data_IF_913813581062
#
_entry.id   IF_913813581062
#
_cell.length_a   1.000
_cell.length_b   1.000
_cell.length_c   1.000
_cell.angle_alpha   90.00
_cell.angle_beta   90.00
_cell.angle_gamma   90.00
#
_symmetry.space_group_name_H-M   'P 1'
#
loop_
_entity.id
_entity.type
_entity.pdbx_description
1 polymer ?
#
# COMPACT_ATOMS: atom_id res chain seq x y z
N UNK A 1 -19.79 -14.51 12.45
CA UNK A 1 -18.62 -15.36 12.02
C UNK A 1 -17.55 -13.84 11.50
N UNK A 2 -16.25 -14.47 12.09
CA UNK A 2 -15.47 -13.41 12.46
C UNK A 2 -14.31 -13.17 10.85
N UNK A 3 -14.74 -12.33 10.30
CA UNK A 3 -13.86 -12.39 9.39
C UNK A 3 -12.31 -11.33 9.95
N UNK A 4 -11.03 -12.19 9.31
CA UNK A 4 -10.17 -11.81 9.72
C UNK A 4 -9.78 -10.29 8.62
N UNK A 5 -9.82 -9.22 9.63
CA UNK A 5 -9.41 -8.12 8.52
C UNK A 5 -8.02 -8.26 7.35
N UNK A 6 -7.91 -7.84 6.16
CA UNK A 6 -6.64 -7.27 5.57
C UNK A 6 -6.33 -6.68 6.12
N UNK A 7 -4.61 -6.45 6.04
CA UNK A 7 -4.16 -5.85 6.88
C UNK A 7 -3.69 -4.82 5.72
N UNK A 8 -3.23 -3.45 6.28
CA UNK A 8 -3.41 -2.48 5.81
C UNK A 8 -2.20 -2.54 4.88
N UNK A 9 -1.34 -1.79 3.83
CA UNK A 9 -0.23 -1.76 3.59
C UNK A 9 0.84 -0.79 4.00
N UNK A 10 -0.01 -0.35 4.83
CA UNK A 10 0.82 0.54 6.15
C UNK A 10 1.72 -0.47 6.86
N UNK A 11 0.51 -1.04 7.13
CA UNK A 11 0.92 -2.47 8.10
C UNK A 11 2.17 -3.28 7.80
N UNK A 12 2.00 -3.61 6.53
CA UNK A 12 3.00 -4.43 5.78
C UNK A 12 4.40 -3.80 5.98
N UNK A 13 4.29 -2.42 5.53
CA UNK A 13 5.65 -1.65 6.00
C UNK A 13 6.10 -1.72 6.88
N UNK A 14 5.29 -1.27 8.09
CA UNK A 14 6.22 -1.11 9.22
C UNK A 14 6.91 -2.42 9.95
N UNK A 15 5.44 -3.63 9.70
CA UNK A 15 6.01 -5.10 10.61
C UNK A 15 6.83 -6.00 9.37
N UNK A 16 6.56 -5.99 8.16
CA UNK A 16 7.56 -6.96 7.55
C UNK A 16 8.71 -6.37 6.80
N UNK A 17 8.81 -4.67 6.49
CA UNK A 17 10.12 -4.34 5.84
C UNK A 17 10.97 -3.61 6.74
N UNK A 18 10.21 -2.48 7.84
CA UNK A 18 11.00 -1.65 8.63
C UNK A 18 11.33 -2.44 10.13
N UNK A 19 10.51 -3.27 10.49
CA UNK A 19 10.35 -3.37 12.06
C UNK A 19 11.80 -4.93 11.62
N UNK A 20 11.76 -5.24 10.78
CA UNK A 20 12.86 -6.72 11.15
C UNK A 20 13.97 -5.86 11.02
N UNK A 21 14.40 -4.77 10.35
CA UNK A 21 15.61 -4.31 9.72
C UNK A 21 15.75 -3.29 11.05
N UNK A 22 14.91 -3.23 12.17
CA UNK A 22 14.98 -1.89 13.44
C UNK A 22 14.96 -0.64 12.36
N UNK A 23 14.18 0.01 11.31
CA UNK A 23 14.31 0.94 10.74
C UNK A 23 13.36 1.78 11.24
N UNK A 24 13.29 3.14 11.76
CA UNK A 24 12.70 4.55 11.98
C UNK A 24 12.23 4.97 10.74
N UNK A 25 10.90 5.51 10.69
CA UNK A 25 10.49 6.78 9.74
C UNK A 25 11.45 7.36 9.34
N UNK A 26 12.24 7.99 10.33
CA UNK A 26 13.07 9.23 9.85
C UNK A 26 14.59 8.47 9.04
N UNK A 27 14.85 7.32 9.49
CA UNK A 27 16.14 6.53 9.07
C UNK A 27 15.72 6.22 7.64
N UNK A 28 14.62 5.55 7.16
CA UNK A 28 13.61 5.00 6.32
C UNK A 28 14.18 6.13 5.12
N UNK A 29 13.00 7.51 5.52
CA UNK A 29 13.04 8.51 4.91
C UNK A 29 14.48 8.98 4.12
N UNK A 30 15.20 8.93 4.93
CA UNK A 30 16.73 9.35 4.68
C UNK A 30 17.12 8.64 3.68
N UNK A 31 17.28 7.42 4.19
CA UNK A 31 17.56 6.34 3.31
C UNK A 31 17.11 6.35 1.47
N UNK A 32 15.69 6.79 1.90
CA UNK A 32 15.18 6.73 -0.02
C UNK A 32 14.96 8.07 -0.27
N UNK A 33 15.56 8.91 0.44
CA UNK A 33 15.67 10.68 0.27
C UNK A 33 14.42 11.20 0.09
N UNK A 34 13.42 11.04 0.88
CA UNK A 34 12.52 11.69 0.94
C UNK A 34 12.15 12.68 2.25
N UNK A 35 10.94 13.21 2.52
CA UNK A 35 11.17 14.41 3.52
C UNK A 35 10.44 12.66 4.47
N UNK A 36 10.91 12.83 6.11
CA UNK A 36 9.80 12.26 6.98
C UNK A 36 8.84 12.15 7.23
N UNK A 37 8.13 13.69 7.03
CA UNK A 37 6.61 13.09 6.84
C UNK A 37 5.58 12.28 6.01
N UNK A 38 6.33 12.01 4.94
CA UNK A 38 6.04 11.45 3.89
C UNK A 38 5.77 9.94 4.28
N UNK A 39 6.69 9.47 4.66
CA UNK A 39 6.38 7.85 5.41
C UNK A 39 5.90 8.22 7.01
N UNK A 40 5.97 8.90 7.65
CA UNK A 40 4.92 9.03 8.84
C UNK A 40 3.68 9.52 8.19
N UNK A 41 3.10 10.54 7.27
CA UNK A 41 2.27 9.53 6.71
C UNK A 41 1.40 8.89 6.17
N UNK A 42 2.54 8.05 5.40
CA UNK A 42 1.78 6.38 4.86
C UNK A 42 1.66 5.97 6.11
N UNK A 43 2.73 5.68 7.20
CA UNK A 43 2.24 4.99 8.01
C UNK A 43 1.32 4.90 9.01
N UNK A 44 0.39 6.66 9.07
CA UNK A 44 -0.24 6.82 9.96
C UNK A 44 -1.87 6.34 9.26
N UNK A 45 -1.44 6.42 7.52
CA UNK A 45 -2.78 6.22 6.84
C UNK A 45 -3.70 7.39 5.94
N UNK A 46 -2.35 8.58 6.58
CA UNK A 46 -3.05 9.58 6.20
C UNK A 46 -2.53 10.66 4.55
N UNK A 47 -2.08 9.52 4.08
CA UNK A 47 -1.21 9.35 2.62
C UNK A 47 -1.10 7.94 1.85
N UNK A 48 -1.62 7.82 1.08
CA UNK A 48 -1.47 6.48 0.16
C UNK A 48 0.39 6.56 -0.49
N UNK A 49 0.80 5.27 -1.13
CA UNK A 49 1.83 4.86 -1.75
C UNK A 49 1.92 5.72 -3.38
N UNK A 50 2.62 6.66 -3.35
CA UNK A 50 2.56 6.88 -5.09
C UNK A 50 3.30 5.94 -6.09
N UNK A 51 3.55 6.21 -6.67
CA UNK A 51 4.29 5.85 -7.88
C UNK A 51 5.92 5.72 -7.24
N UNK A 52 6.11 7.26 -7.23
CA UNK A 52 7.24 7.53 -7.03
C UNK A 52 8.18 6.67 -5.10
N UNK A 53 6.61 7.29 -4.47
CA UNK A 53 7.70 6.20 -3.58
C UNK A 53 7.68 4.94 -3.41
N UNK A 54 6.80 4.10 -4.29
CA UNK A 54 6.86 2.77 -4.47
C UNK A 54 8.71 1.85 -5.03
N UNK A 55 8.74 3.10 -6.04
CA UNK A 55 9.71 2.62 -7.14
C UNK A 55 11.15 2.53 -5.40
N UNK A 56 11.08 3.91 -4.86
CA UNK A 56 12.03 4.45 -3.77
C UNK A 56 12.31 3.01 -2.78
N UNK A 57 11.32 2.63 -2.51
CA UNK A 57 11.06 1.52 -1.35
C UNK A 57 11.43 0.22 -2.36
N UNK A 58 11.25 0.19 -3.35
CA UNK A 58 11.31 -0.98 -3.75
C UNK A 58 12.84 -1.15 -4.21
N UNK A 59 13.49 -0.32 -4.93
CA UNK A 59 14.93 -0.04 -4.71
C UNK A 59 15.67 0.22 -3.27
N UNK A 60 15.22 0.37 -2.66
CA UNK A 60 15.40 0.17 -0.90
C UNK A 60 15.97 -0.93 -0.37
N UNK A 61 14.89 -1.67 -0.38
CA UNK A 61 14.49 -3.04 -0.23
C UNK A 61 14.69 -4.09 -1.28
N UNK A 62 15.24 -3.86 -1.99
CA UNK A 62 15.35 -5.14 -3.01
C UNK A 62 14.09 -5.60 -3.50
N UNK A 63 13.01 -5.10 -3.67
CA UNK A 63 11.99 -5.69 -4.61
C UNK A 63 11.69 -5.07 -5.21
N UNK A 64 10.39 -5.05 -6.45
CA UNK A 64 10.05 -4.80 -7.36
C UNK A 64 9.74 -3.16 -7.28
N UNK A 65 10.35 -2.20 -8.49
CA UNK A 65 9.52 -0.61 -8.35
C UNK A 65 8.10 -1.14 -7.79
N UNK A 66 7.29 -1.67 -8.73
CA UNK A 66 5.89 -1.81 -8.16
C UNK A 66 5.15 -2.25 -7.13
N UNK A 67 6.09 -3.45 -6.57
CA UNK A 67 5.59 -3.69 -5.28
C UNK A 67 4.53 -3.28 -4.18
N UNK A 68 5.02 -2.11 -3.32
CA UNK A 68 4.53 -1.36 -2.91
C UNK A 68 2.96 -0.91 -3.34
N UNK A 69 2.96 -0.63 -4.65
CA UNK A 69 1.95 -0.02 -5.10
C UNK A 69 1.15 -1.06 -5.42
N UNK A 70 1.52 -2.31 -6.03
CA UNK A 70 1.02 -3.20 -6.35
C UNK A 70 -0.15 -4.01 -5.31
N UNK A 71 0.19 -4.23 -4.31
CA UNK A 71 0.21 -4.42 -2.63
C UNK A 71 -0.92 -3.75 -2.25
N UNK A 72 -0.81 -2.31 -2.09
CA UNK A 72 -1.86 -1.04 -1.70
C UNK A 72 -2.93 -1.50 -2.42
N UNK A 73 -2.54 -1.64 -3.99
CA UNK A 73 -3.77 -1.64 -4.92
C UNK A 73 -4.60 -2.42 -5.00
N UNK A 74 -3.95 -4.15 -4.60
CA UNK A 74 -4.75 -5.11 -4.64
C UNK A 74 -5.69 -4.66 -3.37
N UNK A 75 -5.34 -4.76 -2.16
CA UNK A 75 -5.89 -4.42 -0.70
C UNK A 75 -7.11 -3.49 -1.06
N UNK A 76 -6.78 -2.45 -1.87
CA UNK A 76 -7.69 -1.58 -1.73
C UNK A 76 -8.95 -1.77 -2.81
N UNK A 77 -8.48 -2.90 -3.83
CA UNK A 77 -9.43 -3.32 -4.85
C UNK A 77 -10.46 -4.42 -3.98
N UNK A 78 -10.11 -5.33 -2.84
CA UNK A 78 -10.37 -6.38 -2.32
C UNK A 78 -11.55 -5.33 -1.29
N UNK A 79 -10.89 -4.32 -0.67
CA UNK A 79 -11.63 -3.51 0.52
C UNK A 79 -13.06 -2.97 -0.35
N UNK A 80 -12.83 -2.33 -1.67
CA UNK A 80 -13.89 -1.70 -2.09
C UNK A 80 -15.16 -3.15 -2.67
N UNK A 81 -14.47 -4.16 -3.28
CA UNK A 81 -14.90 -5.28 -3.47
C UNK A 81 -15.93 -5.39 -2.57
N UNK A 82 -15.36 -5.57 -1.51
CA UNK A 82 -16.36 -6.38 -0.13
C UNK A 82 -16.94 -5.19 0.21
N UNK A 83 -16.84 -3.98 0.26
CA UNK A 83 -17.89 -3.07 0.33
C UNK A 83 -18.82 -2.52 -0.36
N UNK A 84 -18.31 -2.90 -1.95
CA UNK A 84 -19.60 -2.11 -2.30
C UNK A 84 -19.83 -3.43 -3.56
N UNK A 85 -19.74 -4.74 -3.61
CA UNK A 85 -19.65 -5.57 -4.64
C UNK A 85 -21.41 -5.57 -5.41
N UNK A 86 -22.80 -5.20 -4.29
CA UNK A 86 -23.61 -5.58 -4.94
C UNK A 86 -23.81 -4.42 -5.87
N UNK A 87 -23.07 -2.91 -5.83
CA UNK A 87 -22.89 -1.74 -6.49
C UNK A 87 -22.22 -2.26 -7.90
N UNK A 88 -21.36 -2.87 -7.72
CA UNK A 88 -20.60 -3.09 -8.67
C UNK A 88 -20.92 -4.02 -9.71
N UNK A 89 -21.87 -5.27 -9.39
CA UNK A 89 -22.46 -6.25 -9.61
C UNK A 89 -23.59 -6.03 -11.02
N UNK A 90 -24.10 -4.46 -10.46
CA UNK A 90 -25.06 -4.05 -11.03
C UNK A 90 -24.51 -3.74 -12.57
N UNK A 91 -23.36 -3.21 -12.84
CA UNK A 91 -22.62 -2.60 -13.52
C UNK A 91 -22.63 -3.48 -14.75
N UNK A 92 -23.12 -2.94 -16.02
CA UNK A 92 -22.86 -3.89 -16.99
C UNK A 92 -22.10 -3.77 -17.77
N UNK A 93 -21.13 -4.57 -18.33
CA UNK A 93 -20.39 -4.07 -19.43
C UNK A 93 -20.95 -3.99 -20.31
N UNK A 94 -20.58 -3.04 -21.53
CA UNK A 94 -20.67 -2.70 -23.10
C UNK A 94 -20.63 -3.77 -23.59
N UNK A 95 -21.66 -4.26 -24.63
CA UNK A 95 -21.53 -5.36 -25.62
C UNK A 95 -21.85 -4.42 -26.85
N UNK A 96 -20.21 -4.68 -27.90
CA UNK A 96 -20.09 -4.51 -29.14
C UNK A 96 -21.39 -5.96 -29.95
N UNK A 97 -21.78 -5.35 -30.40
CA UNK A 97 -22.16 -6.51 -31.81
C UNK A 97 -21.51 -6.48 -33.21
#
# INVERSE_FOLDING_TARGET
MNEIPTPKSSEILKEEFMEPLNLSAYALAKYINVPTSRIQDILHDRRQITVDTSVRLGRFFGVSDRYFLDLQNDIDIRNVEKNHGDEYGQIKQYQLN
#
